data_IF_725292337483
#
_entry.id   IF_725292337483
#
_cell.length_a   1.000
_cell.length_b   1.000
_cell.length_c   1.000
_cell.angle_alpha   90.00
_cell.angle_beta   90.00
_cell.angle_gamma   90.00
#
_symmetry.space_group_name_H-M   'P 1'
#
loop_
_entity.id
_entity.type
_entity.pdbx_description
1 polymer ?
#
# COMPACT_ATOMS: atom_id res chain seq x y z
N UNK A 1 1.79 33.80 10.87
CA UNK A 1 1.88 32.77 12.00
C UNK A 1 2.18 31.46 10.94
N UNK A 2 2.79 30.83 11.57
CA UNK A 2 3.35 29.27 10.56
C UNK A 2 2.12 28.10 10.13
N UNK A 3 2.00 28.00 9.23
CA UNK A 3 0.85 26.74 8.91
C UNK A 3 1.27 25.65 9.11
N UNK A 4 0.63 24.48 9.63
CA UNK A 4 1.29 23.21 9.20
C UNK A 4 0.00 21.93 8.62
N UNK A 5 0.51 21.36 7.96
CA UNK A 5 -0.74 20.28 6.96
C UNK A 5 0.00 19.29 7.04
N UNK A 6 -0.95 18.16 7.38
CA UNK A 6 -0.56 17.20 7.08
C UNK A 6 -1.17 16.13 5.96
N UNK A 7 0.33 15.53 5.28
CA UNK A 7 -0.45 14.79 3.90
C UNK A 7 -0.20 13.52 4.08
N UNK A 8 -1.02 12.88 3.50
CA UNK A 8 -0.91 11.49 3.68
C UNK A 8 -1.22 10.80 2.13
N UNK A 9 0.17 9.89 1.60
CA UNK A 9 -0.42 9.30 0.19
C UNK A 9 0.64 8.02 0.46
N UNK A 10 0.37 7.25 -0.75
CA UNK A 10 1.08 6.13 -1.02
C UNK A 10 2.11 6.26 -1.71
N UNK A 11 3.06 6.14 -0.86
CA UNK A 11 4.64 6.35 -1.43
C UNK A 11 5.07 5.42 -2.13
N UNK A 12 4.47 3.89 -1.87
CA UNK A 12 5.10 2.58 -2.32
C UNK A 12 3.91 2.00 -2.65
N UNK A 13 3.58 0.83 -3.76
CA UNK A 13 2.64 0.51 -4.17
C UNK A 13 3.65 -0.75 -5.16
N UNK A 14 3.21 -2.29 -4.76
CA UNK A 14 4.47 -3.02 -4.97
C UNK A 14 3.52 -4.41 -5.28
N UNK A 15 3.67 -4.99 -6.72
CA UNK A 15 2.56 -5.98 -6.50
C UNK A 15 3.84 -7.59 -7.03
N UNK A 16 3.75 -8.57 -6.08
CA UNK A 16 4.21 -9.44 -6.16
C UNK A 16 3.43 -10.67 -6.89
N UNK A 17 4.79 -11.45 -7.15
CA UNK A 17 4.58 -12.77 -8.32
C UNK A 17 3.27 -13.48 -7.48
N UNK A 18 3.31 -13.74 -6.18
CA UNK A 18 1.87 -14.45 -5.94
C UNK A 18 0.54 -13.91 -5.80
N UNK A 19 0.88 -12.68 -6.90
CA UNK A 19 -0.64 -11.88 -6.30
C UNK A 19 -0.80 -11.00 -4.96
N UNK A 20 0.02 -10.97 -3.94
CA UNK A 20 0.00 -9.76 -3.24
C UNK A 20 0.85 -8.47 -3.68
N UNK A 21 -0.10 -8.01 -2.86
CA UNK A 21 0.54 -6.15 -2.85
C UNK A 21 1.07 -5.59 -1.52
N UNK A 22 2.19 -5.12 -1.76
CA UNK A 22 2.96 -4.50 -0.42
C UNK A 22 2.62 -2.88 -0.89
N UNK A 23 2.01 -2.31 0.05
CA UNK A 23 1.21 -0.74 0.19
C UNK A 23 2.28 -0.44 1.24
N UNK A 24 2.99 0.92 0.96
CA UNK A 24 3.31 2.08 2.14
C UNK A 24 2.63 3.30 2.10
N UNK A 25 2.04 3.30 3.51
CA UNK A 25 1.55 4.84 3.21
C UNK A 25 2.49 5.76 3.83
N UNK A 26 3.05 7.07 4.18
CA UNK A 26 3.30 7.70 4.05
C UNK A 26 2.50 9.18 4.48
N UNK A 27 2.75 9.41 6.04
CA UNK A 27 2.17 10.89 6.18
C UNK A 27 3.23 11.72 6.14
N UNK A 28 3.14 12.71 5.83
CA UNK A 28 4.41 14.01 5.76
C UNK A 28 3.33 14.83 6.69
N UNK A 29 4.06 15.76 7.64
CA UNK A 29 4.03 16.86 8.60
C UNK A 29 4.63 17.82 8.06
N UNK A 30 3.84 19.05 7.59
CA UNK A 30 4.80 20.45 6.52
C UNK A 30 4.32 21.25 7.57
N UNK A 31 5.41 22.39 7.65
CA UNK A 31 5.43 23.92 8.23
C UNK A 31 5.67 24.58 7.17
N UNK A 32 4.70 25.50 7.03
CA UNK A 32 5.03 26.34 5.80
C UNK A 32 5.73 25.93 4.20
N UNK A 33 5.04 24.72 4.02
CA UNK A 33 4.91 24.01 2.67
C UNK A 33 6.30 23.28 3.07
N UNK A 34 6.98 22.81 4.10
CA UNK A 34 8.18 22.48 3.92
C UNK A 34 8.09 21.29 5.10
N UNK A 35 8.22 19.89 4.67
CA UNK A 35 8.42 18.65 5.00
C UNK A 35 9.04 18.94 6.66
N UNK A 36 8.37 18.77 7.75
CA UNK A 36 9.96 19.01 8.86
C UNK A 36 9.61 17.41 9.24
N UNK A 37 8.35 16.34 9.47
CA UNK A 37 8.27 15.22 9.67
C UNK A 37 7.55 14.12 8.98
N UNK A 38 8.29 13.04 8.59
CA UNK A 38 7.84 12.05 7.91
C UNK A 38 7.75 10.69 9.03
N UNK A 39 6.19 9.86 8.55
CA UNK A 39 5.99 8.57 9.47
C UNK A 39 5.24 7.98 8.09
N UNK A 40 5.97 6.21 8.09
CA UNK A 40 5.26 5.58 7.42
C UNK A 40 4.79 4.56 7.84
N UNK A 41 3.90 3.97 7.46
CA UNK A 41 3.47 2.36 7.78
C UNK A 41 3.11 1.72 6.60
N UNK A 42 3.11 0.14 7.03
CA UNK A 42 3.19 -0.75 5.60
C UNK A 42 2.18 -1.81 5.88
N UNK A 43 1.59 -2.19 4.86
CA UNK A 43 0.59 -3.85 4.89
C UNK A 43 0.89 -4.17 3.94
N UNK A 44 0.54 -5.75 3.73
CA UNK A 44 0.19 -6.63 2.25
C UNK A 44 -1.00 -7.01 2.29
N UNK A 45 -1.65 -7.03 0.98
CA UNK A 45 -3.09 -7.17 0.47
C UNK A 45 -2.92 -8.19 0.23
N UNK A 46 -3.28 -8.99 0.49
CA UNK A 46 -3.72 -10.58 0.09
C UNK A 46 -4.70 -10.59 -1.13
N UNK A 47 -4.75 -11.11 -2.38
CA UNK A 47 -5.59 -10.90 -3.91
C UNK A 47 -6.76 -10.74 -2.95
N UNK A 48 -7.75 -10.09 -3.62
CA UNK A 48 -9.37 -9.37 -3.11
C UNK A 48 -9.29 -9.50 -1.75
N UNK A 49 -8.27 -8.87 -0.80
CA UNK A 49 -8.71 -8.45 0.25
C UNK A 49 -9.88 -7.64 0.55
N UNK A 50 -10.54 -7.63 1.49
CA UNK A 50 -11.64 -6.98 1.83
C UNK A 50 -11.27 -5.43 2.25
N UNK A 51 -9.90 -5.62 3.06
CA UNK A 51 -9.68 -4.36 3.65
C UNK A 51 -8.89 -3.47 2.47
N UNK A 52 -9.14 -3.81 1.21
CA UNK A 52 -8.06 -2.99 -0.07
C UNK A 52 -8.74 -1.90 -0.45
N UNK A 53 -10.33 -1.70 -0.24
CA UNK A 53 -10.56 -0.33 -0.51
C UNK A 53 -10.37 0.97 0.52
N UNK A 54 -10.25 0.25 1.68
CA UNK A 54 -9.85 1.20 3.25
C UNK A 54 -8.18 1.52 3.06
N UNK A 55 -8.08 0.58 2.85
CA UNK A 55 -5.93 0.77 2.65
C UNK A 55 -5.65 1.33 1.51
N UNK A 56 -6.31 1.60 0.65
CA UNK A 56 -5.71 2.47 -1.01
C UNK A 56 -6.60 3.62 -0.59
N UNK A 57 -7.70 4.03 -0.40
CA UNK A 57 -8.28 4.99 -0.42
C UNK A 57 -8.46 6.02 -1.76
N UNK A 58 -7.79 5.50 -2.97
CA UNK A 58 -8.25 6.01 -3.79
C UNK A 58 -8.38 5.35 -4.90
N UNK A 59 -9.40 5.91 -5.81
CA UNK A 59 -9.66 4.75 -6.83
C UNK A 59 -8.66 4.39 -7.91
N UNK A 60 -7.17 4.99 -8.15
CA UNK A 60 -6.16 4.93 -8.95
C UNK A 60 -5.66 3.64 -8.21
N UNK A 61 -5.55 3.32 -7.29
CA UNK A 61 -4.83 2.56 -6.73
C UNK A 61 -5.57 1.03 -6.76
N UNK A 62 -6.93 1.47 -6.21
CA UNK A 62 -7.78 0.15 -6.19
C UNK A 62 -8.02 -0.60 -7.43
N UNK A 63 -8.30 0.46 -8.41
CA UNK A 63 -8.22 0.23 -9.75
C UNK A 63 -6.76 -0.90 -10.80
N UNK A 64 -5.99 -0.44 -10.23
CA UNK A 64 -4.86 -1.17 -10.29
C UNK A 64 -4.89 -2.43 -9.75
N UNK A 65 -4.78 -2.46 -8.27
CA UNK A 65 -5.05 -4.01 -7.80
C UNK A 65 -6.01 -4.72 -8.12
N UNK A 66 -7.69 -4.32 -8.42
CA UNK A 66 -8.21 -5.41 -9.17
C UNK A 66 -8.01 -6.13 -10.30
N UNK A 67 -7.11 -5.19 -11.16
CA UNK A 67 -6.47 -5.35 -12.57
C UNK A 67 -5.69 -6.16 -12.16
N UNK A 68 -4.87 -6.43 -11.39
CA UNK A 68 -3.36 -7.09 -10.90
C UNK A 68 -4.73 -8.54 -10.92
N UNK A 69 -5.21 -8.36 -9.73
CA UNK A 69 -6.28 -9.61 -9.39
C UNK A 69 -6.93 -10.30 -10.27
N UNK A 70 -7.60 -9.76 -11.15
CA UNK A 70 -7.64 -10.38 -12.25
C UNK A 70 -7.37 -10.95 -13.35
N UNK A 71 -5.76 -10.57 -13.37
CA UNK A 71 -4.82 -11.45 -13.96
C UNK A 71 -4.76 -12.56 -13.60
N UNK A 72 -3.90 -13.91 -14.42
CA UNK A 72 -3.43 -15.34 -14.06
C UNK A 72 -2.17 -15.00 -13.23
N UNK A 73 -1.65 -15.29 -11.74
CA UNK A 73 -1.02 -14.85 -11.16
C UNK A 73 -0.10 -16.18 -11.75
N UNK A 74 1.64 -15.78 -11.64
CA UNK A 74 2.31 -16.38 -12.01
C UNK A 74 2.75 -17.37 -11.35
N UNK A 75 2.43 -17.37 -9.73
CA UNK A 75 2.47 -18.01 -9.07
C UNK A 75 0.99 -18.42 -8.06
N UNK A 76 0.68 -19.56 -7.39
CA UNK A 76 -0.40 -19.45 -6.86
C UNK A 76 -0.45 -18.69 -5.60
N UNK A 77 -1.15 -18.57 -4.91
CA UNK A 77 -1.80 -16.97 -3.95
C UNK A 77 -1.69 -18.37 -3.30
N UNK A 78 -0.67 -18.05 -1.74
CA UNK A 78 -1.09 -18.89 -0.44
C UNK A 78 -1.34 -18.00 0.35
N UNK A 79 -2.02 -18.43 1.44
CA UNK A 79 -2.42 -17.36 2.67
C UNK A 79 -1.75 -17.78 3.58
N UNK A 80 -0.93 -18.80 3.30
CA UNK A 80 0.31 -19.62 4.38
C UNK A 80 1.10 -19.50 4.10
N UNK A 81 2.09 -18.97 3.84
CA UNK A 81 3.32 -19.00 2.44
C UNK A 81 4.44 -19.65 4.03
N UNK A 82 5.35 -20.31 3.77
CA UNK A 82 6.10 -20.88 4.64
C UNK A 82 6.93 -19.61 5.03
N UNK A 83 7.28 -19.72 6.84
CA UNK A 83 7.85 -18.94 7.45
C UNK A 83 9.39 -19.25 6.70
N UNK A 84 9.73 -17.61 6.43
CA UNK A 84 11.60 -17.95 6.06
C UNK A 84 12.45 -18.40 7.25
N UNK A 85 12.61 -19.71 6.99
CA UNK A 85 13.38 -20.74 7.86
C UNK A 85 14.68 -20.28 8.38
N UNK A 86 14.59 -19.92 9.84
CA UNK A 86 15.76 -19.02 10.96
C UNK A 86 16.77 -20.29 11.09
#
# INVERSE_FOLDING_TARGET
>A
MSTFTEVVYISQFNIMPNGCIGVQKTTDVLKDGVVISSTYWRCILAPNDPQASTVLDEAYYLNIANYAWSQPSPQPYDPNPPSPGV
#
